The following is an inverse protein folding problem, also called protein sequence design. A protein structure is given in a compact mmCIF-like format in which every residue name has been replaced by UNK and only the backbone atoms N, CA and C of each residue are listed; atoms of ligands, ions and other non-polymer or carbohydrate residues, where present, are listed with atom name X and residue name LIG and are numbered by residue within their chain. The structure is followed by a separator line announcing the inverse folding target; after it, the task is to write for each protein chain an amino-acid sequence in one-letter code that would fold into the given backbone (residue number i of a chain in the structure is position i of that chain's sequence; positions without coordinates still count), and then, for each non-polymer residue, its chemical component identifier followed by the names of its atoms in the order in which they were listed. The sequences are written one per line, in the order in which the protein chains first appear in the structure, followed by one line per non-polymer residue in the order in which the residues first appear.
data_IF_154092183904
#
_entry.id   IF_154092183904
#
_cell.length_a   1.000
_cell.length_b   1.000
_cell.length_c   1.000
_cell.angle_alpha   90.00
_cell.angle_beta   90.00
_cell.angle_gamma   90.00
#
_symmetry.space_group_name_H-M   'P 1'
#
loop_
_entity.id
_entity.type
_entity.pdbx_description
1 polymer ?
#
# COMPACT_ATOMS: atom_id res chain seq x y z
N UNK A 1 29.33 41.17 20.61
CA UNK A 1 28.56 41.25 19.12
C UNK A 1 27.45 40.41 18.60
N UNK A 2 26.35 40.49 19.21
CA UNK A 2 25.37 39.52 18.89
C UNK A 2 24.99 38.99 17.87
N UNK A 3 25.35 37.65 16.85
CA UNK A 3 24.83 38.10 15.34
C UNK A 3 23.45 37.89 15.25
N UNK A 4 22.88 38.71 14.59
CA UNK A 4 21.62 38.61 14.37
C UNK A 4 21.08 37.01 13.32
N UNK A 5 20.46 36.40 14.42
CA UNK A 5 19.51 35.53 13.23
C UNK A 5 18.40 35.74 12.41
N UNK A 6 18.96 35.67 10.90
CA UNK A 6 18.39 35.62 10.23
C UNK A 6 17.11 34.64 9.90
N UNK A 7 15.54 34.77 10.42
CA UNK A 7 15.12 33.87 10.20
C UNK A 7 14.07 33.59 8.87
N UNK A 8 14.69 32.66 8.58
CA UNK A 8 14.08 32.14 6.98
C UNK A 8 12.73 31.79 6.65
N UNK A 9 12.07 32.02 5.91
CA UNK A 9 10.64 31.97 5.65
C UNK A 9 10.26 31.14 5.40
N UNK A 10 8.84 29.94 6.02
CA UNK A 10 8.58 28.89 4.94
C UNK A 10 8.50 28.78 3.67
N UNK A 11 8.48 30.06 3.49
CA UNK A 11 8.10 29.83 1.56
C UNK A 11 9.19 29.86 0.91
N UNK A 12 10.60 30.06 1.59
CA UNK A 12 12.04 30.12 1.08
C UNK A 12 12.26 28.57 1.18
N UNK A 13 11.89 27.95 2.35
CA UNK A 13 12.20 26.85 2.58
C UNK A 13 11.59 25.71 1.76
N UNK A 14 9.77 26.00 1.13
CA UNK A 14 9.23 24.96 0.55
C UNK A 14 9.73 25.20 -0.70
N UNK A 15 10.38 26.65 -1.41
CA UNK A 15 10.97 26.90 -2.68
C UNK A 15 12.42 25.95 -2.88
N UNK A 16 12.79 25.82 -1.98
CA UNK A 16 14.28 24.91 -2.20
C UNK A 16 14.19 23.15 -2.15
N UNK A 17 13.06 22.97 -1.48
CA UNK A 17 12.64 21.59 -1.62
C UNK A 17 12.17 20.85 -2.92
N UNK A 18 11.85 22.09 -3.85
CA UNK A 18 11.47 21.61 -4.93
C UNK A 18 12.24 20.83 -6.02
N UNK A 19 13.60 20.91 -5.60
CA UNK A 19 14.98 20.40 -6.63
C UNK A 19 15.43 19.19 -6.00
N UNK A 20 15.01 19.02 -4.71
CA UNK A 20 16.33 18.28 -4.03
C UNK A 20 15.12 16.64 -3.67
N UNK A 21 16.40 15.69 -4.18
CA UNK A 21 16.34 13.99 -4.29
C UNK A 21 16.54 13.65 -3.10
N UNK A 22 15.35 12.84 -2.50
CA UNK A 22 15.22 11.97 -1.50
C UNK A 22 16.21 10.91 -1.29
N UNK A 23 17.25 11.00 -0.41
CA UNK A 23 18.27 10.10 -0.50
C UNK A 23 17.76 8.24 -0.16
N UNK A 24 16.63 7.95 0.30
CA UNK A 24 16.17 6.74 0.31
C UNK A 24 16.15 5.79 -0.78
N UNK A 25 16.41 6.80 -2.13
CA UNK A 25 16.09 6.41 -3.36
C UNK A 25 17.99 5.45 -3.81
N UNK A 26 18.59 6.24 -3.44
CA UNK A 26 20.23 5.61 -3.78
C UNK A 26 20.63 4.29 -3.76
N UNK A 27 19.86 3.82 -4.50
CA UNK A 27 20.61 2.04 -4.47
C UNK A 27 21.29 1.95 -5.95
N UNK A 28 22.01 0.70 -6.25
CA UNK A 28 21.98 0.38 -7.36
C UNK A 28 21.15 0.52 -8.54
N UNK A 29 20.10 -0.32 -8.21
CA UNK A 29 18.86 -0.17 -8.71
C UNK A 29 18.67 1.30 -9.62
N UNK A 30 18.52 2.17 -8.33
CA UNK A 30 18.54 3.57 -9.21
C UNK A 30 19.34 4.11 -9.99
N UNK A 31 20.31 3.59 -10.43
CA UNK A 31 21.59 3.96 -11.49
C UNK A 31 20.98 3.80 -12.76
N UNK A 32 20.07 2.64 -12.97
CA UNK A 32 19.78 2.60 -14.23
C UNK A 32 18.91 3.73 -15.39
N UNK A 33 19.77 4.27 -16.38
CA UNK A 33 19.29 4.98 -17.63
C UNK A 33 17.53 5.16 -17.50
N UNK A 34 17.43 4.20 -18.10
CA UNK A 34 15.71 4.20 -18.57
C UNK A 34 14.86 4.14 -17.05
N UNK A 35 15.65 3.47 -16.12
CA UNK A 35 14.29 4.14 -14.88
C UNK A 35 14.45 5.61 -14.76
N UNK A 36 15.49 6.15 -14.28
CA UNK A 36 15.74 7.73 -14.46
C UNK A 36 14.67 8.53 -15.38
N UNK A 37 15.00 7.90 -16.75
CA UNK A 37 13.98 9.00 -17.54
C UNK A 37 12.43 8.63 -17.25
N UNK A 38 11.79 7.07 -16.99
CA UNK A 38 10.81 7.40 -16.10
C UNK A 38 10.72 7.95 -14.58
N UNK A 39 10.63 9.56 -14.92
CA UNK A 39 10.46 10.32 -13.71
C UNK A 39 8.84 10.93 -13.80
N UNK A 40 8.15 10.54 -13.03
CA UNK A 40 7.54 11.87 -12.17
C UNK A 40 7.13 11.63 -11.22
N UNK A 41 7.86 12.63 -11.19
CA UNK A 41 7.75 13.58 -9.20
C UNK A 41 5.84 12.93 -8.93
N UNK A 42 6.37 11.98 -7.40
CA UNK A 42 4.51 11.70 -6.68
C UNK A 42 4.13 13.09 -7.17
N UNK A 43 2.32 12.83 -7.62
CA UNK A 43 2.02 13.99 -6.58
C UNK A 43 1.77 13.74 -5.21
N UNK A 44 1.42 14.84 -4.67
CA UNK A 44 1.14 14.97 -3.23
C UNK A 44 -0.15 13.89 -3.18
N UNK A 45 -0.30 12.95 -2.82
CA UNK A 45 -0.93 11.90 -2.43
C UNK A 45 -1.12 11.60 -1.07
N UNK A 46 -2.52 11.56 -0.42
CA UNK A 46 -2.87 11.06 1.03
C UNK A 46 -1.62 10.11 1.41
N UNK A 47 -0.75 10.66 2.01
CA UNK A 47 0.51 9.60 2.79
C UNK A 47 0.22 8.58 3.31
N UNK A 48 1.07 7.22 2.83
CA UNK A 48 0.01 5.85 3.02
C UNK A 48 -0.18 5.75 4.71
N UNK A 49 -0.60 5.08 5.05
CA UNK A 49 -0.63 4.59 6.75
C UNK A 49 1.05 4.49 7.35
N UNK A 50 1.73 4.29 6.55
CA UNK A 50 3.18 3.36 7.32
C UNK A 50 4.17 5.04 7.65
N UNK A 51 3.41 5.87 6.34
CA UNK A 51 4.69 6.91 6.45
C UNK A 51 4.76 8.02 7.81
N UNK A 52 3.26 8.46 8.53
CA UNK A 52 2.51 8.53 9.44
C UNK A 52 2.71 7.90 10.96
N UNK A 53 3.13 6.71 10.99
CA UNK A 53 3.36 5.89 11.72
C UNK A 53 4.84 5.59 11.78
N UNK A 54 5.67 6.11 11.07
CA UNK A 54 7.31 6.24 11.05
C UNK A 54 7.36 7.74 11.54
N UNK A 55 7.07 8.44 11.01
CA UNK A 55 7.28 9.90 11.87
C UNK A 55 6.91 10.16 13.21
N UNK A 56 5.59 9.00 13.89
CA UNK A 56 5.20 8.82 15.35
C UNK A 56 6.42 8.29 16.08
N UNK A 57 6.81 7.18 15.66
CA UNK A 57 7.51 6.26 16.14
C UNK A 57 8.92 7.04 16.05
N UNK A 58 9.39 7.63 15.32
CA UNK A 58 10.79 8.35 15.85
C UNK A 58 10.65 9.79 16.67
N UNK A 59 9.67 10.40 16.24
CA UNK A 59 9.36 11.52 17.13
C UNK A 59 9.04 11.10 18.92
N UNK A 60 8.49 9.85 18.63
CA UNK A 60 8.40 9.16 20.13
C UNK A 60 9.43 8.64 20.85
N UNK A 61 10.46 8.58 20.47
CA UNK A 61 11.91 8.54 20.28
C UNK A 61 12.56 9.49 21.17
N UNK A 62 12.53 10.35 20.14
CA UNK A 62 13.14 11.76 20.17
C UNK A 62 12.34 12.29 21.47
N UNK A 63 11.17 12.56 21.62
CA UNK A 63 10.44 12.81 22.69
C UNK A 63 10.89 12.08 24.08
N UNK A 64 10.93 10.55 24.52
CA UNK A 64 11.59 10.29 25.13
C UNK A 64 13.12 10.19 25.36
N UNK A 65 14.18 10.25 24.55
CA UNK A 65 15.19 10.64 24.48
C UNK A 65 15.26 12.43 25.12
N UNK A 66 15.05 13.55 24.76
CA UNK A 66 15.13 14.34 25.11
C UNK A 66 14.80 14.96 26.85
N UNK A 67 13.76 14.18 26.82
CA UNK A 67 12.97 14.72 28.49
C UNK A 67 13.31 13.22 29.10
N UNK A 68 13.99 12.36 28.77
CA UNK A 68 14.83 11.23 29.75
C UNK A 68 13.10 10.38 30.23
N UNK A 69 12.45 10.24 29.44
CA UNK A 69 11.00 9.21 29.88
C UNK A 69 11.38 8.10 28.94
N UNK A 70 10.99 7.22 30.70
CA UNK A 70 11.59 5.52 30.62
C UNK A 70 10.61 4.83 31.14
N UNK A 71 9.17 5.76 31.56
CA UNK A 71 7.89 4.75 32.09
C UNK A 71 7.40 4.20 30.93
N UNK A 72 6.61 2.93 30.61
CA UNK A 72 6.46 2.39 29.75
C UNK A 72 5.03 2.86 29.04
N UNK A 73 4.12 3.71 31.18
CA UNK A 73 2.77 4.20 30.47
C UNK A 73 2.77 5.50 29.40
N UNK A 74 3.87 6.20 30.23
CA UNK A 74 4.09 7.58 29.33
C UNK A 74 4.36 7.30 28.22
N UNK A 75 5.39 6.29 27.53
CA UNK A 75 5.46 6.43 26.25
C UNK A 75 4.15 5.82 25.69
N UNK A 76 3.69 5.51 25.96
CA UNK A 76 2.01 4.60 25.50
C UNK A 76 0.98 5.28 25.60
N UNK A 77 1.33 6.65 26.38
CA UNK A 77 0.10 7.77 26.11
C UNK A 77 0.73 8.72 25.21
N UNK A 78 1.70 9.19 24.97
CA UNK A 78 2.33 10.01 23.79
C UNK A 78 2.02 9.60 22.68
N UNK A 79 2.24 7.96 22.13
CA UNK A 79 1.63 7.49 21.59
C UNK A 79 0.26 6.90 21.06
N UNK A 80 -0.07 6.84 22.39
CA UNK A 80 -1.91 6.90 21.76
C UNK A 80 -2.54 8.40 21.16
N UNK A 81 -2.23 9.28 21.77
CA UNK A 81 -2.30 10.78 21.20
C UNK A 81 -2.29 10.76 20.15
N UNK A 82 -1.18 10.67 19.16
CA UNK A 82 -0.97 10.69 17.76
C UNK A 82 -1.47 9.54 16.79
N UNK A 83 -1.42 7.98 17.11
CA UNK A 83 -1.60 7.48 16.27
C UNK A 83 -2.78 7.27 15.41
N UNK A 84 -4.09 7.86 16.06
CA UNK A 84 -5.18 8.15 15.50
C UNK A 84 -4.84 8.85 13.73
N UNK A 85 -4.01 10.12 13.56
CA UNK A 85 -3.26 10.18 12.03
C UNK A 85 -2.88 9.06 11.74
N UNK A 86 -2.80 8.29 11.93
CA UNK A 86 -1.92 7.13 10.69
C UNK A 86 -3.62 6.62 10.02
N UNK A 87 -4.87 7.09 10.15
CA UNK A 87 -5.73 6.73 8.86
C UNK A 87 -6.32 5.46 8.83
N UNK A 88 -5.71 4.53 10.21
CA UNK A 88 -6.13 3.50 9.93
C UNK A 88 -7.78 3.28 10.16
N UNK A 89 -8.87 2.42 9.13
CA UNK A 89 -9.74 2.09 8.90
C UNK A 89 -10.42 1.02 9.86
N UNK A 90 -9.59 0.30 10.28
CA UNK A 90 -10.15 -0.55 11.52
C UNK A 90 -9.19 -0.36 13.06
N UNK A 91 -9.88 0.17 14.00
CA UNK A 91 -9.18 -0.13 15.13
C UNK A 91 -8.88 -0.71 15.86
N UNK A 92 -9.16 -2.03 15.60
CA UNK A 92 -8.32 -3.24 16.61
C UNK A 92 -7.18 -3.27 16.16
N UNK A 93 -7.18 -3.20 14.86
CA UNK A 93 -5.76 -3.37 13.57
C UNK A 93 -4.94 -2.22 14.64
N UNK A 94 -5.29 -0.87 14.28
CA UNK A 94 -4.33 0.23 14.75
C UNK A 94 -4.08 -0.26 16.32
N UNK A 95 -4.95 -0.54 17.38
CA UNK A 95 -4.56 -1.04 18.80
C UNK A 95 -3.42 -2.15 18.51
N UNK A 96 -3.70 -2.69 17.79
CA UNK A 96 -2.82 -4.10 17.90
C UNK A 96 -1.03 -3.81 17.21
N UNK A 97 -0.78 -2.61 15.91
CA UNK A 97 -0.16 -1.82 15.57
C UNK A 97 0.90 -1.11 16.20
N UNK A 98 -0.42 -0.41 17.48
CA UNK A 98 0.41 0.37 18.49
C UNK A 98 1.43 -0.29 19.23
N UNK A 99 0.48 -0.88 20.06
CA UNK A 99 1.26 -2.03 21.19
C UNK A 99 2.56 -2.73 20.44
N UNK A 100 2.62 -2.74 19.08
CA UNK A 100 4.10 -3.67 18.29
C UNK A 100 4.58 -2.28 18.32
N UNK A 101 4.54 -1.16 17.76
CA UNK A 101 5.54 -0.13 18.22
C UNK A 101 6.21 0.28 19.10
N UNK A 102 5.10 0.58 20.09
CA UNK A 102 5.24 0.93 21.83
C UNK A 102 6.53 0.06 22.48
N UNK A 103 6.40 -1.68 21.99
CA UNK A 103 7.00 -2.60 22.63
C UNK A 103 8.68 -2.43 21.98
N UNK A 104 8.52 -2.31 20.78
CA UNK A 104 9.97 -1.99 20.01
C UNK A 104 10.25 -0.60 20.12
N UNK A 105 9.65 0.39 20.63
CA UNK A 105 10.52 1.84 21.10
C UNK A 105 10.79 1.80 22.45
N UNK A 106 10.47 0.36 23.21
CA UNK A 106 10.45 0.89 24.95
C UNK A 106 11.64 -0.17 24.59
N UNK A 107 12.20 -1.75 23.70
CA UNK A 107 13.02 -2.40 23.47
C UNK A 107 14.26 -1.33 23.42
N UNK A 108 14.17 -0.61 22.67
CA UNK A 108 15.15 0.78 22.35
C UNK A 108 15.64 1.38 23.87
N UNK A 109 14.58 2.07 23.92
CA UNK A 109 14.87 3.50 25.40
C UNK A 109 15.15 2.31 26.60
N UNK A 110 15.24 1.17 26.66
CA UNK A 110 15.56 0.64 28.27
C UNK A 110 16.80 0.31 27.98
N UNK A 111 17.86 0.11 26.46
CA UNK A 111 18.95 -0.07 26.43
C UNK A 111 19.65 1.12 26.14
N UNK A 112 19.19 2.23 26.19
CA UNK A 112 20.11 4.10 25.55
C UNK A 112 20.13 4.54 27.06
N UNK A 113 21.15 5.07 26.98
CA UNK A 113 21.65 5.93 28.88
C UNK A 113 22.48 7.07 27.84
N UNK A 114 23.02 7.38 26.34
CA UNK A 114 23.76 8.39 26.28
C UNK A 114 22.90 9.89 26.01
N UNK A 115 23.82 10.60 26.10
CA UNK A 115 23.02 11.97 25.70
C UNK A 115 23.19 12.34 24.07
N UNK A 116 21.96 12.53 24.13
CA UNK A 116 21.49 12.55 22.69
C UNK A 116 21.70 14.13 22.19
N UNK A 117 21.97 14.48 20.84
CA UNK A 117 21.98 15.55 20.31
C UNK A 117 21.01 15.28 18.98
N UNK A 118 20.47 16.49 18.70
CA UNK A 118 19.70 16.34 17.50
C UNK A 118 20.31 17.52 16.42
N UNK A 119 21.20 17.59 15.70
CA UNK A 119 21.51 18.08 14.43
C UNK A 119 20.14 18.28 13.77
N UNK A 120 20.59 19.65 13.09
CA UNK A 120 19.69 20.23 11.96
C UNK A 120 20.04 19.46 10.55
N UNK A 121 19.07 19.09 9.57
CA UNK A 121 19.67 18.56 8.37
C UNK A 121 20.29 19.79 7.55
N UNK A 122 21.37 19.00 6.62
CA UNK A 122 22.34 20.00 6.31
C UNK A 122 22.26 19.38 4.53
N UNK A 123 22.68 20.45 3.75
CA UNK A 123 22.95 19.67 2.71
C UNK A 123 24.18 19.35 2.38
N UNK A 124 24.45 17.84 2.04
CA UNK A 124 25.87 17.26 1.24
C UNK A 124 26.05 17.12 0.10
N UNK A 125 27.39 17.56 -0.66
CA UNK A 125 27.97 17.13 -1.97
C UNK A 125 28.22 15.68 -2.28
N UNK A 126 27.44 14.59 -2.70
CA UNK A 126 28.12 13.33 -3.16
C UNK A 126 28.17 13.56 -5.10
N UNK A 127 29.35 13.69 -5.34
CA UNK A 127 29.47 13.67 -6.54
C UNK A 127 28.69 14.89 -7.55
N UNK A 128 27.96 15.34 -8.62
CA UNK A 128 28.02 16.68 -8.75
C UNK A 128 26.46 17.23 -8.17
N UNK A 129 26.28 16.42 -7.54
CA UNK A 129 25.13 16.47 -6.57
C UNK A 129 25.17 16.43 -4.97
N UNK A 130 23.84 17.98 -4.60
CA UNK A 130 23.96 18.09 -3.07
C UNK A 130 22.22 17.37 -2.68
N UNK A 131 22.68 16.84 -1.90
CA UNK A 131 21.43 15.83 -0.71
C UNK A 131 21.48 16.39 0.25
N UNK A 132 20.07 16.96 1.07
CA UNK A 132 19.49 16.94 2.46
C UNK A 132 19.83 15.83 3.16
N UNK A 133 20.77 16.05 4.30
CA UNK A 133 20.86 14.65 4.98
C UNK A 133 20.07 15.03 6.19
N UNK A 134 19.27 13.93 6.69
CA UNK A 134 18.38 14.15 7.80
C UNK A 134 19.39 12.75 9.26
N UNK A 135 19.69 13.23 10.04
CA UNK A 135 19.89 12.61 10.90
C UNK A 135 18.97 12.09 11.92
N UNK A 136 18.65 11.08 12.42
CA UNK A 136 17.69 11.35 13.51
C UNK A 136 17.90 11.43 15.02
N UNK A 137 18.82 11.10 15.32
CA UNK A 137 19.54 11.37 17.00
C UNK A 137 21.13 11.41 16.48
N UNK A 138 22.00 12.12 17.32
CA UNK A 138 23.58 11.78 17.26
C UNK A 138 24.18 11.55 18.47
N UNK A 139 25.25 11.03 19.07
CA UNK A 139 25.83 10.62 20.22
C UNK A 139 27.53 11.36 19.94
N UNK A 140 27.23 12.30 20.69
CA UNK A 140 28.58 13.13 20.55
C UNK A 140 30.04 12.62 22.04
N UNK A 141 30.84 12.00 21.66
CA UNK A 141 32.02 12.18 22.77
C UNK A 141 33.48 12.37 22.44
N UNK A 142 33.68 13.51 22.41
CA UNK A 142 35.01 14.75 22.37
C UNK A 142 34.92 14.56 21.24
N UNK A 143 35.91 14.35 20.18
CA UNK A 143 35.99 14.42 18.64
C UNK A 143 35.21 13.21 17.88
N UNK A 144 34.77 11.80 18.98
CA UNK A 144 33.72 11.32 18.36
C UNK A 144 32.22 11.59 18.55
N UNK A 145 31.52 11.21 16.95
CA UNK A 145 30.46 11.57 17.04
C UNK A 145 29.69 9.94 16.40
N UNK A 146 28.61 9.44 16.74
CA UNK A 146 27.76 8.78 16.19
C UNK A 146 26.14 8.59 15.84
N UNK A 147 26.49 9.05 14.76
CA UNK A 147 24.80 9.20 13.55
C UNK A 147 24.13 8.37 13.24
N UNK A 148 22.91 8.16 13.68
CA UNK A 148 21.56 7.14 13.60
C UNK A 148 20.56 7.61 13.34
N UNK A 149 20.21 6.63 12.10
CA UNK A 149 18.70 7.00 11.40
C UNK A 149 18.02 5.37 11.99
N UNK A 150 16.99 5.62 12.70
CA UNK A 150 16.18 4.61 12.87
C UNK A 150 15.39 4.32 11.51
N UNK A 151 15.13 3.17 11.31
CA UNK A 151 13.88 2.31 10.58
C UNK A 151 13.00 1.35 11.12
N UNK A 152 12.13 1.52 11.15
CA UNK A 152 10.98 0.80 11.64
C UNK A 152 10.80 -0.61 11.20
N UNK A 153 11.40 -1.06 9.89
CA UNK A 153 10.78 -2.11 9.34
C UNK A 153 12.09 -3.33 10.12
N UNK A 154 12.35 -4.30 9.00
CA UNK A 154 13.41 -5.29 9.20
C UNK A 154 14.51 -4.84 8.58
N UNK A 155 16.10 -5.28 9.14
CA UNK A 155 16.77 -4.82 8.29
C UNK A 155 16.93 -5.22 6.44
N UNK A 156 17.09 -4.87 6.07
CA UNK A 156 17.20 -4.94 4.63
C UNK A 156 18.43 -5.92 4.28
N UNK A 157 19.51 -5.76 4.67
CA UNK A 157 21.52 -5.98 4.74
C UNK A 157 21.58 -6.22 6.36
N UNK A 158 22.81 -7.12 5.80
CA UNK A 158 23.99 -7.33 7.62
C UNK A 158 24.85 -7.08 7.56
N UNK A 159 25.40 -6.50 8.96
CA UNK A 159 26.55 -6.73 9.19
C UNK A 159 27.74 -7.56 8.73
N UNK A 160 27.41 -8.50 8.65
CA UNK A 160 28.14 -10.02 8.53
C UNK A 160 28.12 -10.79 7.05
N UNK A 161 27.12 -10.06 6.05
CA UNK A 161 26.81 -10.32 4.88
C UNK A 161 28.03 -10.49 4.06
N UNK A 162 28.11 -11.63 3.22
CA UNK A 162 28.92 -11.50 2.04
C UNK A 162 29.13 -10.42 1.64
N UNK A 163 30.37 -10.22 1.28
CA UNK A 163 30.75 -8.54 0.50
C UNK A 163 30.82 -7.81 1.17
N UNK A 164 30.44 -7.34 2.20
CA UNK A 164 30.44 -6.44 3.32
C UNK A 164 29.59 -5.45 2.34
N UNK A 165 28.37 -5.65 1.99
CA UNK A 165 27.39 -4.35 1.21
C UNK A 165 27.03 -3.33 2.18
N UNK A 166 27.01 -3.49 3.04
CA UNK A 166 26.62 -2.36 4.38
C UNK A 166 27.97 -1.27 3.44
N UNK A 167 29.17 -1.68 3.73
CA UNK A 167 29.75 -0.44 3.61
C UNK A 167 30.01 0.44 2.11
N UNK A 168 29.29 0.03 0.99
CA UNK A 168 28.49 0.58 0.29
C UNK A 168 27.56 1.16 -0.34
N UNK A 169 26.41 1.42 1.16
CA UNK A 169 25.67 1.97 1.36
C UNK A 169 25.72 3.43 1.34
N UNK A 170 24.91 3.99 0.43
CA UNK A 170 24.94 5.61 0.15
C UNK A 170 24.67 6.07 1.29
N UNK A 171 23.38 5.69 2.19
CA UNK A 171 22.79 6.32 3.38
C UNK A 171 23.64 6.85 4.35
N UNK A 172 24.20 5.82 4.87
CA UNK A 172 25.62 5.13 5.43
C UNK A 172 26.79 6.05 5.25
N UNK A 173 27.06 6.23 3.65
CA UNK A 173 27.98 7.43 3.57
C UNK A 173 28.29 8.42 3.50
N UNK A 174 26.32 8.92 3.27
CA UNK A 174 26.15 10.51 3.37
C UNK A 174 25.91 10.37 4.66
N UNK A 175 26.08 9.64 5.70
CA UNK A 175 25.99 10.53 7.32
C UNK A 175 27.22 10.60 8.04
N UNK A 176 28.38 10.13 7.00
CA UNK A 176 29.81 9.81 7.25
C UNK A 176 30.01 11.63 6.48
N UNK A 177 29.64 11.63 5.34
CA UNK A 177 30.01 12.98 5.24
C UNK A 177 29.63 14.42 5.74
N UNK A 178 28.02 13.94 5.95
CA UNK A 178 27.55 14.64 7.08
C UNK A 178 27.95 15.16 8.63
N UNK A 179 28.62 14.06 8.64
CA UNK A 179 29.20 14.10 10.55
C UNK A 179 30.88 14.84 10.07
N UNK A 180 31.14 14.87 8.80
CA UNK A 180 32.53 15.83 8.40
C UNK A 180 32.55 17.17 8.04
N UNK A 181 30.98 17.21 7.81
CA UNK A 181 30.72 18.69 8.18
C UNK A 181 29.94 19.32 9.42
N UNK A 182 30.05 18.45 10.07
CA UNK A 182 29.77 19.29 11.63
C UNK A 182 31.11 19.04 12.31
N UNK A 183 31.80 18.59 11.49
CA UNK A 183 33.56 19.09 12.54
C UNK A 183 33.99 17.66 13.12
N UNK A 184 33.43 16.33 13.01
CA UNK A 184 34.12 15.83 13.00
C UNK A 184 34.97 14.98 12.76
N UNK A 185 36.11 14.24 12.94
CA UNK A 185 37.24 13.52 12.66
C UNK A 185 36.85 11.71 13.03
N UNK A 186 36.08 11.49 14.15
CA UNK A 186 35.84 9.80 14.39
C UNK A 186 34.45 9.80 14.53
N UNK A 187 34.22 9.42 13.07
CA UNK A 187 32.77 9.02 12.80
C UNK A 187 32.04 8.02 12.34
N UNK A 188 31.13 7.45 13.33
CA UNK A 188 30.06 6.28 13.11
C UNK A 188 28.90 7.04 12.70
N UNK A 189 28.26 5.88 11.64
CA UNK A 189 26.92 6.08 11.06
C UNK A 189 26.38 4.78 11.15
N UNK A 190 25.30 4.88 11.53
CA UNK A 190 24.45 4.11 12.35
C UNK A 190 23.23 3.60 11.44
N UNK A 191 22.48 2.36 10.93
CA UNK A 191 21.28 2.19 11.07
C UNK A 191 20.82 1.56 12.38
N UNK A 192 19.68 1.92 13.11
CA UNK A 192 18.93 0.80 14.03
C UNK A 192 17.52 0.53 14.04
N UNK A 193 17.57 -0.65 13.38
CA UNK A 193 16.11 -1.19 13.03
C UNK A 193 15.55 -1.60 13.99
N UNK A 194 14.04 -0.98 14.01
CA UNK A 194 13.43 -0.83 15.74
C UNK A 194 13.27 -2.66 15.58
N UNK A 195 13.19 -3.19 14.83
CA UNK A 195 13.01 -4.82 14.60
C UNK A 195 14.19 -5.84 13.72
N UNK A 196 14.60 -6.62 14.99
CA UNK A 196 15.25 -7.57 14.33
C UNK A 196 14.71 -8.55 13.34
N UNK A 197 15.25 -9.57 12.85
CA UNK A 197 14.60 -10.47 11.52
C UNK A 197 14.41 -11.34 12.16
N UNK A 198 14.70 -12.10 13.54
CA UNK A 198 14.41 -12.85 15.01
C UNK A 198 12.87 -12.72 15.09
N UNK A 199 12.32 -11.46 14.85
CA UNK A 199 11.25 -10.54 16.12
C UNK A 199 10.26 -11.64 14.96
N UNK A 200 9.56 -12.31 16.11
CA UNK A 200 7.94 -13.04 15.74
C UNK A 200 6.58 -12.52 15.78
N UNK A 201 5.35 -12.86 15.80
CA UNK A 201 4.41 -12.17 16.24
C UNK A 201 4.16 -12.62 17.69
N UNK A 202 4.68 -13.39 18.34
CA UNK A 202 5.02 -13.86 19.69
C UNK A 202 5.96 -12.48 20.05
N UNK A 203 5.71 -12.11 21.04
CA UNK A 203 6.77 -10.84 21.70
C UNK A 203 7.49 -11.13 22.87
N UNK A 204 6.82 -12.61 23.58
CA UNK A 204 7.63 -12.87 24.62
C UNK A 204 9.02 -13.85 23.78
N UNK A 205 8.60 -14.61 23.08
CA UNK A 205 10.07 -15.06 21.86
C UNK A 205 10.77 -13.96 21.52
N UNK A 206 10.22 -12.92 21.47
CA UNK A 206 11.38 -11.56 20.68
C UNK A 206 12.69 -11.45 21.62
N UNK A 207 14.11 -11.42 21.47
CA UNK A 207 14.82 -10.85 21.89
C UNK A 207 14.70 -9.65 22.58
N UNK A 208 14.50 -9.39 24.01
CA UNK A 208 14.55 -8.02 24.51
C UNK A 208 15.46 -7.07 24.74
N UNK A 209 16.61 -7.28 24.56
CA UNK A 209 17.73 -6.31 24.89
C UNK A 209 18.16 -5.75 23.42
N UNK A 210 18.02 -4.69 23.01
CA UNK A 210 17.81 -4.06 21.61
C UNK A 210 19.61 -4.20 20.72
N UNK A 211 20.60 -3.57 22.03
CA UNK A 211 22.08 -3.61 21.91
C UNK A 211 22.77 -5.19 21.63
N UNK A 212 21.46 -6.77 22.41
CA UNK A 212 22.20 -7.76 22.23
C UNK A 212 22.66 -7.90 21.19
N UNK A 213 22.69 -9.94 20.76
CA UNK A 213 22.70 -10.31 19.89
C UNK A 213 21.76 -9.92 18.68
N UNK A 214 22.27 -9.94 17.65
CA UNK A 214 20.90 -9.23 16.03
C UNK A 214 21.35 -8.57 15.15
N UNK A 215 20.93 -8.53 14.09
CA UNK A 215 21.38 -7.90 12.44
C UNK A 215 20.82 -6.31 12.56
N UNK A 216 19.90 -6.03 13.73
CA UNK A 216 19.46 -4.58 14.18
C UNK A 216 20.10 -3.50 13.57
N UNK A 217 21.14 -3.70 13.94
CA UNK A 217 22.14 -2.45 14.37
C UNK A 217 23.20 -2.57 12.97
N UNK A 218 23.66 -1.55 11.79
CA UNK A 218 24.37 -1.48 11.00
C UNK A 218 25.23 -0.44 10.68
N UNK A 219 26.21 -0.61 10.80
CA UNK A 219 27.36 0.98 10.96
C UNK A 219 28.61 0.57 10.44
N UNK A 220 28.88 2.05 10.03
CA UNK A 220 30.11 2.14 9.25
C UNK A 220 30.53 2.94 10.04
N UNK A 221 32.36 2.90 10.66
CA UNK A 221 33.07 3.82 11.50
C UNK A 221 34.20 4.09 10.80
N UNK A 222 34.96 5.67 10.15
CA UNK A 222 35.47 5.47 9.56
C UNK A 222 36.36 7.24 10.15
N UNK A 223 37.49 6.99 10.04
CA UNK A 223 38.52 8.16 10.47
C UNK A 223 38.85 9.56 9.95
N UNK A 224 38.69 10.55 9.66
CA UNK A 224 38.68 11.77 8.93
C UNK A 224 39.66 12.55 9.50
N UNK A 225 40.58 12.59 8.09
CA UNK A 225 41.73 13.68 8.81
C UNK A 225 41.92 14.89 7.86
N UNK A 226 40.84 14.98 6.94
CA UNK A 226 40.81 16.23 5.85
C UNK A 226 41.33 15.83 4.80
N UNK A 227 41.51 14.28 4.33
CA UNK A 227 41.61 14.28 3.16
C UNK A 227 41.14 13.00 2.96
N UNK A 228 41.21 13.21 1.28
CA UNK A 228 40.06 11.22 0.92
C UNK A 228 40.81 10.09 1.68
N UNK A 229 39.89 9.62 2.23
CA UNK A 229 39.86 7.98 2.72
C UNK A 229 39.93 6.70 2.03
N UNK A 230 39.85 6.07 2.37
CA UNK A 230 39.79 4.32 1.94
C UNK A 230 38.02 3.95 1.28
N UNK A 231 37.28 4.96 2.46
CA UNK A 231 35.60 4.69 1.99
C UNK A 231 35.36 5.69 1.07
N UNK A 232 36.29 6.66 0.77
CA UNK A 232 35.50 7.74 -0.28
C UNK A 232 35.74 6.85 -1.70
N UNK A 233 37.21 6.20 -2.00
CA UNK A 233 37.68 5.86 -3.47
C UNK A 233 37.01 4.64 -3.17
N UNK A 234 36.23 3.64 -1.93
CA UNK A 234 35.44 2.49 -2.18
C UNK A 234 34.13 3.21 -2.87
N UNK A 235 33.64 4.41 -2.44
CA UNK A 235 32.03 4.91 -2.42
C UNK A 235 32.46 5.42 -4.11
N UNK A 236 33.49 5.70 -4.70
CA UNK A 236 33.74 6.69 -5.74
C UNK A 236 33.35 6.20 -7.30
N UNK A 237 33.20 4.62 -7.59
CA UNK A 237 32.53 3.70 -8.53
C UNK A 237 30.93 3.79 -8.49
N UNK A 238 30.27 3.82 -7.08
CA UNK A 238 29.33 3.80 -7.25
C UNK A 238 28.78 5.28 -7.58
N UNK A 239 29.53 6.23 -7.06
CA UNK A 239 28.98 8.23 -7.14
C UNK A 239 29.14 7.92 -8.97
N UNK A 240 30.25 7.71 -9.49
CA UNK A 240 30.05 7.90 -10.63
C UNK A 240 29.19 6.99 -11.73
N UNK A 241 28.51 5.65 -11.36
CA UNK A 241 27.77 4.92 -11.64
C UNK A 241 26.48 5.65 -11.33
N UNK A 242 25.92 6.22 -10.40
CA UNK A 242 25.02 7.10 -10.36
C UNK A 242 24.76 8.25 -11.07
N UNK A 243 26.15 8.93 -11.32
CA UNK A 243 26.03 10.61 -12.42
C UNK A 243 26.06 9.65 -13.38
N UNK A 244 26.83 9.29 -13.87
CA UNK A 244 26.48 9.13 -15.39
C UNK A 244 25.24 8.29 -15.74
N UNK A 245 25.23 7.37 -15.39
CA UNK A 245 24.06 6.64 -15.26
C UNK A 245 24.29 5.41 -16.40
N UNK A 246 23.36 3.74 -16.05
CA UNK A 246 23.78 2.52 -16.67
C UNK A 246 22.74 2.36 -17.45
N UNK A 247 23.05 1.94 -18.12
CA UNK A 247 22.46 1.66 -19.85
C UNK A 247 21.54 0.28 -19.81
N UNK A 248 20.25 -0.23 -19.57
CA UNK A 248 19.65 -1.20 -18.74
C UNK A 248 20.09 -2.49 -19.55
N UNK A 249 20.35 -2.78 -20.34
CA UNK A 249 21.67 -3.82 -20.97
C UNK A 249 22.73 -3.83 -20.23
N UNK A 250 23.37 -3.06 -19.34
CA UNK A 250 24.60 -3.09 -18.56
C UNK A 250 24.24 -3.45 -17.08
N UNK A 251 22.93 -3.61 -16.81
CA UNK A 251 22.66 -3.76 -15.38
C UNK A 251 22.49 -5.80 -15.04
N UNK A 252 22.89 -5.27 -13.89
CA UNK A 252 22.69 -6.87 -13.58
C UNK A 252 21.48 -7.54 -13.19
N UNK A 253 21.22 -8.51 -13.66
CA UNK A 253 19.81 -9.29 -13.35
C UNK A 253 19.43 -9.03 -12.36
N UNK A 254 19.69 -9.40 -11.36
CA UNK A 254 19.67 -9.60 -9.84
C UNK A 254 19.24 -7.85 -8.99
N UNK A 255 20.21 -7.00 -9.68
CA UNK A 255 19.50 -5.73 -9.25
C UNK A 255 17.98 -5.04 -10.10
N UNK A 256 17.87 -5.60 -11.19
CA UNK A 256 16.56 -5.47 -11.97
C UNK A 256 15.16 -5.97 -11.53
N UNK A 257 15.39 -7.44 -10.82
CA UNK A 257 14.10 -7.73 -9.82
C UNK A 257 13.53 -7.42 -9.25
N UNK A 258 14.23 -6.05 -8.45
CA UNK A 258 13.56 -5.37 -7.03
C UNK A 258 13.49 -3.93 -7.63
N UNK A 259 13.77 -3.92 -9.05
CA UNK A 259 13.06 -2.38 -9.51
C UNK A 259 12.30 -2.44 -9.56
N UNK A 260 11.21 -1.14 -9.11
CA UNK A 260 9.92 -0.84 -9.40
C UNK A 260 8.97 -1.17 -11.08
N UNK A 261 10.34 -0.77 -12.03
CA UNK A 261 9.52 -0.62 -13.12
C UNK A 261 10.45 -2.21 -14.05
N UNK A 262 10.75 -3.07 -13.21
CA UNK A 262 10.99 -4.33 -13.87
C UNK A 262 9.70 -5.02 -14.85
N UNK A 263 8.60 -4.92 -14.29
CA UNK A 263 7.50 -5.89 -14.98
C UNK A 263 7.00 -4.63 -16.22
N UNK A 264 7.72 -3.65 -16.42
CA UNK A 264 7.35 -2.93 -17.51
C UNK A 264 8.59 -2.80 -18.42
N UNK A 265 10.28 -3.03 -18.07
CA UNK A 265 11.32 -2.83 -18.63
C UNK A 265 11.48 -4.29 -18.98
N UNK A 266 11.39 -5.66 -19.29
CA UNK A 266 11.68 -6.60 -19.30
C UNK A 266 10.04 -8.07 -19.64
N UNK A 267 8.90 -7.44 -19.27
CA UNK A 267 7.74 -7.33 -19.18
C UNK A 267 7.54 -8.60 -20.99
N UNK A 268 7.44 -9.78 -21.06
CA UNK A 268 7.30 -10.86 -21.76
C UNK A 268 5.51 -11.37 -21.50
N UNK A 269 4.96 -11.20 -22.50
CA UNK A 269 3.36 -11.60 -22.83
C UNK A 269 3.44 -12.96 -22.33
N UNK A 270 2.50 -14.02 -21.26
CA UNK A 270 2.63 -15.33 -21.27
C UNK A 270 1.37 -15.71 -22.36
N UNK A 271 1.65 -16.64 -22.49
CA UNK A 271 0.46 -17.31 -23.90
C UNK A 271 -0.78 -17.40 -22.96
N UNK A 272 -2.01 -16.71 -23.55
CA UNK A 272 -3.04 -17.28 -22.80
C UNK A 272 -3.41 -18.69 -22.99
N UNK A 273 -3.92 -19.05 -21.70
CA UNK A 273 -4.36 -20.22 -21.62
C UNK A 273 -6.14 -19.89 -21.43
N UNK A 274 -7.12 -20.24 -22.37
CA UNK A 274 -8.60 -19.80 -22.50
C UNK A 274 -9.15 -21.38 -21.55
N UNK A 275 -9.23 -21.48 -20.40
CA UNK A 275 -9.84 -22.58 -19.89
C UNK A 275 -11.34 -22.31 -19.91
N UNK A 276 -12.29 -22.46 -20.02
CA UNK A 276 -13.51 -22.36 -19.71
C UNK A 276 -14.32 -23.73 -18.90
N UNK A 277 -14.59 -23.64 -17.44
CA UNK A 277 -15.05 -24.34 -16.93
C UNK A 277 -16.59 -24.26 -16.56
N UNK A 278 -17.32 -25.06 -17.57
CA UNK A 278 -18.69 -25.42 -16.63
C UNK A 278 -19.07 -25.65 -15.67
N UNK A 279 -19.82 -25.10 -15.46
CA UNK A 279 -20.73 -25.28 -13.52
C UNK A 279 -21.34 -26.88 -13.33
N UNK A 280 -21.24 -27.36 -12.29
CA UNK A 280 -21.93 -28.76 -11.58
C UNK A 280 -23.16 -28.34 -11.75
N UNK A 281 -24.11 -29.33 -12.10
CA UNK A 281 -25.54 -29.45 -11.69
C UNK A 281 -25.17 -30.21 -9.92
N UNK A 282 -26.03 -30.01 -9.00
CA UNK A 282 -27.27 -31.32 -9.36
C UNK A 282 -28.30 -31.39 -7.72
N UNK A 283 -29.30 -30.93 -7.85
CA UNK A 283 -30.20 -31.71 -7.07
C UNK A 283 -29.93 -32.06 -5.39
N UNK A 284 -30.90 -31.48 -4.63
CA UNK A 284 -31.73 -32.50 -3.40
C UNK A 284 -33.14 -31.43 -3.27
N UNK A 285 -34.28 -32.04 -2.17
CA UNK A 285 -34.87 -32.99 -2.19
C UNK A 285 -36.17 -32.63 -1.70
N UNK A 286 -37.59 -32.93 -1.58
CA UNK A 286 -38.63 -32.50 -1.08
C UNK A 286 -38.56 -33.10 0.43
N UNK A 287 -38.18 -32.12 1.41
CA UNK A 287 -38.44 -32.52 2.75
C UNK A 287 -39.41 -31.45 3.65
N UNK A 288 -40.78 -32.06 3.89
CA UNK A 288 -41.65 -30.65 4.07
C UNK A 288 -40.92 -30.14 5.30
N UNK A 289 -40.05 -28.71 5.19
CA UNK A 289 -39.91 -28.17 6.21
C UNK A 289 -41.07 -27.47 7.06
N UNK A 290 -40.35 -27.68 8.33
CA UNK A 290 -41.00 -27.09 9.54
C UNK A 290 -40.55 -25.33 10.01
N UNK A 291 -41.21 -24.34 10.02
CA UNK A 291 -40.45 -23.01 10.43
C UNK A 291 -40.46 -22.56 11.69
N UNK A 292 -39.87 -22.27 12.11
CA UNK A 292 -39.82 -21.93 13.94
C UNK A 292 -40.45 -20.31 14.01
N UNK A 293 -41.01 -20.26 15.03
CA UNK A 293 -41.63 -19.12 15.14
C UNK A 293 -41.34 -17.39 15.37
N UNK A 294 -39.76 -17.70 14.62
CA UNK A 294 -39.39 -16.12 14.23
C UNK A 294 -39.27 -16.56 12.85
N UNK A 295 -39.22 -17.33 11.91
CA UNK A 295 -39.44 -17.66 10.61
C UNK A 295 -40.61 -17.04 10.09
N UNK A 296 -41.78 -17.91 11.43
CA UNK A 296 -43.21 -17.35 10.92
C UNK A 296 -43.70 -16.43 10.82
N UNK A 297 -42.70 -15.63 11.65
CA UNK A 297 -42.78 -14.17 11.85
C UNK A 297 -42.56 -13.32 10.92
N UNK A 298 -41.53 -13.32 9.95
CA UNK A 298 -40.56 -13.50 8.65
C UNK A 298 -41.95 -13.47 8.08
N UNK A 299 -42.12 -14.59 7.57
CA UNK A 299 -43.04 -15.44 6.49
C UNK A 299 -43.97 -14.18 6.70
N UNK A 300 -44.77 -14.49 7.61
CA UNK A 300 -46.24 -13.36 8.12
C UNK A 300 -46.38 -11.70 7.84
N UNK A 301 -44.89 -11.00 7.62
CA UNK A 301 -44.83 -9.98 8.09
C UNK A 301 -45.43 -9.51 6.42
N UNK A 302 -46.56 -8.09 6.32
CA UNK A 302 -47.18 -7.56 5.29
C UNK A 302 -46.53 -6.44 4.86
N UNK A 303 -46.56 -5.60 5.49
CA UNK A 303 -46.49 -4.40 5.59
C UNK A 303 -45.37 -3.70 6.17
N UNK A 304 -44.26 -2.48 5.34
CA UNK A 304 -43.64 -1.47 6.04
C UNK A 304 -42.09 -2.16 5.60
N UNK A 305 -40.94 -1.79 6.29
CA UNK A 305 -39.97 -2.18 6.17
C UNK A 305 -39.33 -3.39 6.75
N UNK A 306 -38.81 -4.10 6.50
CA UNK A 306 -38.13 -5.90 7.34
C UNK A 306 -36.73 -5.50 7.28
N UNK A 307 -36.25 -5.64 8.04
CA UNK A 307 -34.51 -6.26 8.14
C UNK A 307 -34.46 -7.61 8.84
N UNK A 308 -34.22 -8.56 7.68
CA UNK A 308 -33.98 -9.63 8.48
C UNK A 308 -32.14 -10.29 8.62
N UNK A 309 -32.12 -10.28 9.94
CA UNK A 309 -30.61 -10.75 10.42
C UNK A 309 -30.19 -12.40 10.44
N UNK A 310 -29.64 -13.27 9.50
CA UNK A 310 -29.77 -14.30 9.66
C UNK A 310 -28.45 -15.24 9.27
N UNK A 311 -27.78 -16.07 10.42
CA UNK A 311 -26.63 -16.53 10.14
C UNK A 311 -26.68 -17.84 8.77
N UNK A 312 -25.11 -18.36 8.38
CA UNK A 312 -25.13 -19.32 7.52
C UNK A 312 -25.76 -20.52 8.20
N UNK A 313 -26.60 -20.78 7.11
CA UNK A 313 -27.30 -22.91 6.89
C UNK A 313 -28.74 -22.02 8.01
N UNK A 314 -29.31 -20.94 8.13
CA UNK A 314 -30.77 -20.61 8.89
C UNK A 314 -31.88 -20.86 8.10
N UNK A 315 -31.71 -21.55 6.88
CA UNK A 315 -32.62 -21.35 5.44
C UNK A 315 -33.42 -19.92 5.54
N UNK A 316 -32.60 -19.29 5.11
CA UNK A 316 -33.19 -17.67 4.84
C UNK A 316 -33.52 -17.48 3.02
N UNK A 317 -33.35 -18.75 2.08
CA UNK A 317 -33.93 -19.04 1.33
C UNK A 317 -35.25 -19.30 1.02
N UNK A 318 -35.44 -20.59 2.35
CA UNK A 318 -36.67 -20.97 2.64
C UNK A 318 -37.66 -20.46 3.21
N UNK A 319 -37.13 -19.21 3.66
CA UNK A 319 -38.06 -18.33 4.34
C UNK A 319 -38.72 -17.13 3.14
N UNK A 320 -37.95 -16.81 1.95
CA UNK A 320 -37.86 -15.63 1.66
C UNK A 320 -39.06 -15.99 0.50
N UNK A 321 -38.38 -17.26 0.10
CA UNK A 321 -39.68 -18.16 -0.71
C UNK A 321 -41.00 -18.98 -0.55
N UNK A 322 -41.31 -19.36 0.78
CA UNK A 322 -42.10 -19.21 1.84
C UNK A 322 -43.00 -17.83 1.63
N UNK A 323 -42.73 -17.25 1.94
CA UNK A 323 -43.03 -16.02 1.78
C UNK A 323 -43.79 -15.56 0.71
N UNK A 324 -43.06 -15.39 -0.09
CA UNK A 324 -43.74 -15.04 -1.72
C UNK A 324 -44.61 -15.64 -2.19
N UNK A 325 -44.22 -17.40 -1.83
CA UNK A 325 -45.00 -17.88 -2.21
C UNK A 325 -46.92 -18.02 -1.13
N UNK A 326 -46.61 -17.40 0.03
CA UNK A 326 -47.90 -16.63 1.32
C UNK A 326 -48.70 -15.86 0.43
N UNK A 327 -48.02 -15.05 -0.26
CA UNK A 327 -48.43 -13.73 -1.21
C UNK A 327 -48.72 -13.91 -2.18
N UNK A 328 -48.72 -15.03 -2.57
CA UNK A 328 -49.43 -15.30 -4.14
C UNK A 328 -50.49 -15.75 -3.90
N UNK A 329 -50.77 -17.12 -2.85
CA UNK A 329 -51.90 -17.57 -2.53
C UNK A 329 -53.06 -16.49 -1.59
N UNK A 330 -52.39 -15.54 -0.60
CA UNK A 330 -53.57 -14.55 -0.30
C UNK A 330 -54.05 -13.49 -1.41
N UNK A 331 -53.91 -13.74 -2.92
CA UNK A 331 -54.11 -12.90 -3.84
C UNK A 331 -53.08 -11.77 -4.60
N UNK A 332 -52.19 -12.37 -4.24
CA UNK A 332 -51.19 -10.60 -4.57
C UNK A 332 -50.85 -10.91 -6.20
N UNK A 333 -50.79 -10.26 -6.96
CA UNK A 333 -50.37 -10.30 -8.35
C UNK A 333 -48.90 -10.62 -8.20
N UNK A 334 -48.49 -11.70 -9.23
CA UNK A 334 -46.93 -11.59 -9.45
C UNK A 334 -46.19 -10.69 -9.85
N UNK A 335 -47.08 -9.60 -10.64
CA UNK A 335 -46.19 -8.45 -10.95
C UNK A 335 -45.98 -7.31 -10.15
N UNK A 336 -46.34 -7.55 -9.18
CA UNK A 336 -46.33 -6.76 -7.85
C UNK A 336 -44.91 -6.90 -6.78
N UNK A 337 -44.67 -7.98 -7.27
CA UNK A 337 -43.54 -8.81 -6.27
C UNK A 337 -42.35 -8.57 -7.23
N UNK A 338 -41.21 -7.83 -6.55
CA UNK A 338 -39.92 -7.91 -7.23
C UNK A 338 -38.80 -9.32 -6.17
N UNK A 339 -37.97 -9.99 -6.42
CA UNK A 339 -37.39 -10.25 -5.89
C UNK A 339 -36.07 -10.22 -7.13
N UNK A 340 -34.69 -9.82 -5.46
CA UNK A 340 -33.24 -9.27 -6.27
C UNK A 340 -32.31 -10.50 -5.67
N UNK A 341 -31.40 -11.25 -6.44
CA UNK A 341 -29.64 -11.34 -5.92
C UNK A 341 -28.82 -11.14 -6.73
N UNK A 342 -27.83 -12.13 -6.12
CA UNK A 342 -26.39 -11.51 -6.59
C UNK A 342 -25.87 -12.14 -7.44
N UNK A 343 -26.69 -13.87 -8.02
CA UNK A 343 -26.16 -14.98 -8.74
C UNK A 343 -27.48 -14.98 -9.53
N UNK A 344 -26.74 -15.41 -10.85
CA UNK A 344 -28.08 -16.11 -11.60
C UNK A 344 -28.75 -17.27 -11.38
N UNK A 345 -27.48 -17.95 -10.86
CA UNK A 345 -28.38 -19.48 -10.54
C UNK A 345 -28.98 -19.38 -8.84
N UNK A 346 -28.89 -18.52 -8.31
CA UNK A 346 -29.85 -17.92 -6.88
C UNK A 346 -30.66 -17.45 -8.10
N UNK A 347 -31.54 -16.84 -8.76
CA UNK A 347 -32.34 -16.13 -9.67
C UNK A 347 -33.41 -17.36 -10.03
N UNK A 348 -32.44 -18.21 -10.91
CA UNK A 348 -33.14 -19.36 -11.11
C UNK A 348 -33.79 -20.46 -10.11
N UNK A 349 -33.24 -20.52 -9.32
CA UNK A 349 -33.23 -21.57 -7.92
C UNK A 349 -34.56 -20.88 -7.30
N UNK A 350 -33.96 -19.53 -7.03
CA UNK A 350 -35.40 -18.65 -6.09
C UNK A 350 -36.94 -18.99 -7.03
N UNK A 351 -36.98 -18.74 -7.96
CA UNK A 351 -38.00 -18.70 -9.23
C UNK A 351 -38.67 -20.16 -9.25
N UNK A 352 -37.80 -21.32 -9.46
CA UNK A 352 -38.53 -22.33 -9.86
C UNK A 352 -38.71 -22.81 -8.24
N UNK A 353 -38.35 -22.61 -7.10
CA UNK A 353 -38.79 -22.69 -6.14
C UNK A 353 -39.97 -22.45 -5.36
N UNK A 354 -40.56 -20.94 -5.83
CA UNK A 354 -42.20 -20.48 -5.90
C UNK A 354 -42.82 -20.73 -6.61
N UNK A 355 -42.67 -21.05 -8.10
CA UNK A 355 -43.47 -21.95 -8.88
C UNK A 355 -44.05 -23.55 -8.07
N UNK A 356 -42.98 -24.08 -7.71
CA UNK A 356 -43.19 -25.22 -7.34
C UNK A 356 -44.09 -25.19 -5.58
N UNK A 357 -43.96 -24.43 -5.03
CA UNK A 357 -44.50 -24.36 -4.11
C UNK A 357 -46.42 -23.36 -4.59
N UNK A 358 -46.06 -22.56 -5.86
CA UNK A 358 -47.19 -22.30 -5.86
C UNK A 358 -48.26 -22.90 -6.75
N UNK A 359 -47.71 -24.27 -7.45
CA UNK A 359 -48.30 -25.14 -7.77
C UNK A 359 -48.67 -24.65 -9.61
N UNK A 360 -47.65 -23.42 -9.83
CA UNK A 360 -48.05 -23.38 -11.47
C UNK A 360 -46.83 -22.53 -11.91
N UNK A 361 -46.70 -22.01 -12.93
CA UNK A 361 -45.84 -21.26 -13.75
C UNK A 361 -46.28 -19.67 -13.43
N UNK A 362 -45.21 -19.08 -13.27
CA UNK A 362 -45.10 -17.33 -12.77
C UNK A 362 -44.53 -16.78 -13.53
N UNK A 363 -45.00 -16.79 -15.17
CA UNK A 363 -44.15 -16.04 -15.91
C UNK A 363 -43.95 -14.25 -15.76
N UNK A 364 -45.02 -13.96 -15.08
CA UNK A 364 -45.14 -12.72 -14.66
C UNK A 364 -44.23 -12.21 -13.16
N UNK A 365 -43.76 -13.05 -12.69
CA UNK A 365 -43.29 -12.94 -11.30
C UNK A 365 -41.66 -12.18 -11.39
N UNK A 366 -41.04 -11.17 -11.22
CA UNK A 366 -39.90 -11.19 -11.34
C UNK A 366 -38.96 -11.17 -10.54
N UNK A 367 -38.15 -12.17 -10.47
CA UNK A 367 -36.84 -13.08 -9.67
C UNK A 367 -35.81 -12.84 -10.59
N UNK A 368 -34.63 -12.10 -10.13
CA UNK A 368 -33.52 -11.44 -11.12
C UNK A 368 -32.32 -10.84 -10.37
N UNK A 369 -30.90 -10.87 -10.97
CA UNK A 369 -29.83 -10.46 -10.20
C UNK A 369 -30.16 -8.87 -10.19
N UNK A 370 -29.63 -8.07 -9.47
CA UNK A 370 -29.12 -6.68 -9.47
C UNK A 370 -28.77 -6.24 -10.53
N UNK A 371 -28.09 -6.76 -11.47
CA UNK A 371 -27.29 -6.11 -12.71
C UNK A 371 -28.50 -6.04 -13.96
N UNK A 372 -29.10 -7.68 -13.71
CA UNK A 372 -30.29 -7.79 -14.77
C UNK A 372 -31.81 -6.84 -14.49
N UNK A 373 -32.06 -6.68 -13.30
CA UNK A 373 -33.48 -5.73 -13.15
C UNK A 373 -32.55 -4.06 -13.62
N UNK A 374 -31.12 -3.99 -13.11
CA UNK A 374 -31.27 -2.21 -13.28
C UNK A 374 -30.86 -2.25 -14.93
N UNK A 375 -30.53 -3.28 -15.96
CA UNK A 375 -30.22 -3.07 -16.79
C UNK A 375 -31.72 -3.25 -17.90
N UNK A 376 -33.17 -3.85 -17.39
CA UNK A 376 -34.54 -3.69 -17.65
C UNK A 376 -34.76 -2.31 -17.17
N UNK A 377 -34.29 -1.21 -15.83
CA UNK A 377 -35.01 -0.02 -15.84
C UNK A 377 -34.16 0.59 -16.79
N UNK A 378 -33.36 0.56 -16.99
CA UNK A 378 -32.37 1.54 -18.33
C UNK A 378 -33.29 1.35 -18.93
N UNK A 379 -32.83 0.02 -19.97
CA UNK A 379 -33.60 -0.13 -21.17
C UNK A 379 -35.29 0.53 -21.49
N UNK A 380 -35.98 0.55 -20.16
CA UNK A 380 -37.22 1.06 -20.44
C UNK A 380 -37.31 2.57 -20.11
N UNK A 381 -35.84 2.95 -19.73
CA UNK A 381 -35.99 4.82 -19.19
C UNK A 381 -34.74 5.41 -20.33
N UNK A 382 -34.32 4.48 -20.86
CA UNK A 382 -32.97 5.05 -22.27
C UNK A 382 -33.09 6.28 -22.43
N UNK A 383 -34.78 6.71 -23.09
CA UNK A 383 -34.89 8.03 -23.22
C UNK A 383 -34.95 9.04 -22.60
N UNK A 384 -35.32 9.07 -21.26
CA UNK A 384 -35.34 10.11 -20.06
C UNK A 384 -33.84 10.63 -19.96
N UNK A 385 -33.12 9.18 -19.52
CA UNK A 385 -31.58 9.13 -19.64
C UNK A 385 -30.76 9.60 -20.37
N UNK A 386 -31.05 10.61 -21.77
CA UNK A 386 -30.38 11.54 -22.61
C UNK A 386 -29.68 10.56 -23.61
N UNK A 387 -29.99 8.81 -23.55
CA UNK A 387 -29.13 8.08 -24.73
C UNK A 387 -30.41 8.29 -25.85
N UNK A 388 -29.36 8.19 -27.11
CA UNK A 388 -29.95 8.25 -28.25
C UNK A 388 -30.75 6.74 -29.09
N UNK A 389 -30.17 5.77 -28.30
CA UNK A 389 -30.24 4.41 -28.57
C UNK A 389 -30.20 3.49 -27.31
N UNK A 390 -30.93 2.37 -27.14
CA UNK A 390 -31.12 1.69 -25.81
C UNK A 390 -29.38 1.20 -25.83
N UNK A 391 -28.74 1.73 -24.65
CA UNK A 391 -27.77 1.17 -24.19
C UNK A 391 -27.36 -0.04 -24.12
N UNK A 392 -25.95 -0.38 -24.79
CA UNK A 392 -25.89 -1.88 -25.06
C UNK A 392 -24.68 -2.21 -23.94
N UNK A 393 -24.78 -3.37 -22.82
CA UNK A 393 -23.90 -4.10 -22.34
C UNK A 393 -22.84 -4.13 -22.86
N UNK A 394 -21.60 -4.23 -22.42
CA UNK A 394 -20.53 -4.62 -22.83
C UNK A 394 -19.84 -5.52 -22.18
N UNK A 395 -19.05 -6.50 -22.89
CA UNK A 395 -18.33 -7.76 -21.69
C UNK A 395 -16.85 -7.05 -22.00
N UNK A 396 -16.12 -8.18 -20.97
CA UNK A 396 -14.68 -7.54 -20.79
C UNK A 396 -13.83 -7.60 -22.31
N UNK A 397 -14.08 -8.40 -22.89
CA UNK A 397 -13.51 -8.23 -24.48
C UNK A 397 -13.98 -7.00 -25.44
N UNK A 398 -15.41 -6.75 -25.66
CA UNK A 398 -15.40 -5.85 -25.88
C UNK A 398 -15.29 -4.35 -25.00
N UNK A 399 -14.84 -4.32 -24.31
CA UNK A 399 -14.12 -3.42 -23.41
C UNK A 399 -12.74 -3.12 -23.41
N UNK A 400 -12.40 -4.09 -23.50
CA UNK A 400 -11.04 -4.24 -24.04
C UNK A 400 -10.55 -3.94 -25.02
N UNK A 401 -11.38 -3.83 -26.23
CA UNK A 401 -10.89 -3.60 -27.59
C UNK A 401 -11.28 -2.12 -27.66
N UNK A 402 -12.27 -1.28 -26.56
CA UNK A 402 -12.70 -0.08 -26.79
C UNK A 402 -11.34 0.68 -26.45
N UNK A 403 -10.71 -0.37 -25.14
CA UNK A 403 -9.76 0.55 -24.60
C UNK A 403 -8.14 0.74 -25.41
N UNK A 404 -8.23 -0.23 -26.15
CA UNK A 404 -7.00 -1.07 -27.08
C UNK A 404 -7.40 0.57 -28.43
N UNK A 405 -8.23 0.55 -28.69
CA UNK A 405 -8.60 1.58 -30.12
C UNK A 405 -8.38 3.35 -29.98
N UNK A 406 -9.17 3.31 -28.22
CA UNK A 406 -8.35 4.53 -27.56
C UNK A 406 -7.19 4.76 -27.33
N UNK A 407 -6.19 4.40 -27.42
CA UNK A 407 -4.97 4.31 -26.63
C UNK A 407 -4.11 4.02 -27.85
N UNK A 408 -4.72 3.15 -28.89
CA UNK A 408 -4.26 3.32 -30.25
C UNK A 408 -4.22 4.68 -31.11
N UNK A 409 -5.17 5.16 -30.88
CA UNK A 409 -5.89 6.48 -31.88
C UNK A 409 -5.43 7.98 -30.45
N UNK A 410 -5.12 7.53 -28.97
CA UNK A 410 -4.22 8.48 -28.27
C UNK A 410 -3.21 7.95 -28.01
N UNK A 411 -2.04 7.63 -28.50
CA UNK A 411 -0.73 7.17 -28.46
C UNK A 411 -0.41 7.88 -26.62
N UNK A 412 -0.26 7.10 -25.88
CA UNK A 412 0.87 8.36 -24.96
C UNK A 412 2.25 7.39 -25.69
N UNK A 413 3.04 8.30 -25.80
CA UNK A 413 4.34 8.56 -26.71
C UNK A 413 5.47 7.84 -25.85
N UNK A 414 5.21 7.01 -25.30
CA UNK A 414 6.56 6.67 -24.76
C UNK A 414 6.11 4.99 -24.11
N UNK A 415 4.60 4.35 -25.04
CA UNK A 415 4.57 3.21 -24.42
C UNK A 415 3.46 2.44 -25.58
N UNK A 416 3.77 1.05 -26.33
CA UNK A 416 3.37 0.96 -27.40
C UNK A 416 1.92 0.22 -27.46
N UNK A 417 1.45 0.42 -26.29
CA UNK A 417 -0.16 -0.08 -26.79
C UNK A 417 -0.26 -1.72 -25.86
N UNK A 418 1.02 -2.33 -25.88
CA UNK A 418 1.03 -3.97 -25.66
C UNK A 418 0.99 -4.31 -24.37
N UNK A 419 1.41 -3.63 -23.49
CA UNK A 419 1.17 -4.03 -22.03
C UNK A 419 0.34 -3.80 -21.12
N UNK A 420 -0.48 -3.40 -21.40
CA UNK A 420 -1.54 -2.81 -20.47
C UNK A 420 -3.00 -4.15 -20.17
N UNK A 421 -2.90 -4.96 -21.50
CA UNK A 421 -3.60 -6.71 -21.55
C UNK A 421 -3.23 -7.23 -20.50
N UNK A 422 -2.10 -7.23 -19.75
CA UNK A 422 -1.31 -8.52 -19.00
C UNK A 422 -1.97 -8.00 -17.85
N UNK A 423 -2.74 -7.28 -17.46
CA UNK A 423 -2.97 -6.73 -15.95
C UNK A 423 -4.37 -7.17 -15.60
N UNK A 424 -4.28 -8.55 -15.28
CA UNK A 424 -5.75 -8.87 -15.00
C UNK A 424 -6.53 -8.57 -13.20
N UNK A 425 -7.55 -8.42 -12.71
CA UNK A 425 -7.89 -8.61 -11.54
C UNK A 425 -7.54 -9.77 -10.67
N UNK A 426 -7.24 -10.99 -11.59
CA UNK A 426 -6.57 -12.02 -10.40
C UNK A 426 -5.53 -12.10 -10.62
N UNK A 427 -4.36 -11.22 -10.73
CA UNK A 427 -2.97 -11.38 -10.72
C UNK A 427 -2.81 -10.61 -8.98
N UNK A 428 -2.78 -11.63 -8.77
CA UNK A 428 -2.43 -11.09 -6.62
C UNK A 428 -1.04 -11.27 -6.53
N UNK A 429 -0.86 -10.17 -5.55
CA UNK A 429 0.55 -10.38 -4.94
C UNK A 429 1.40 -10.00 -6.20
N UNK A 430 2.29 -8.27 -6.13
CA UNK A 430 3.57 -8.24 -6.75
C UNK A 430 3.26 -7.30 -8.05
N UNK A 431 2.20 -6.65 -8.34
CA UNK A 431 1.83 -6.04 -9.47
C UNK A 431 1.80 -4.65 -9.07
N UNK A 432 3.33 -4.13 -9.14
CA UNK A 432 3.77 -3.20 -8.25
C UNK A 432 3.99 -2.21 -9.61
N UNK A 433 3.74 -2.68 -10.84
CA UNK A 433 3.96 -2.30 -12.20
C UNK A 433 2.60 -1.83 -12.59
N UNK A 434 1.49 -2.27 -12.37
CA UNK A 434 0.18 -2.30 -12.88
C UNK A 434 -0.37 -1.02 -12.30
N UNK A 435 -0.57 -0.76 -10.77
CA UNK A 435 -0.90 -0.19 -10.28
C UNK A 435 -0.73 1.51 -10.46
N UNK A 436 0.65 1.55 -10.53
CA UNK A 436 1.51 2.97 -10.71
C UNK A 436 0.92 3.10 -12.97
N UNK A 437 0.76 2.21 -13.93
CA UNK A 437 0.08 2.57 -14.93
C UNK A 437 -1.20 2.64 -14.87
N UNK A 438 -1.82 2.46 -13.96
CA UNK A 438 -3.69 2.36 -14.20
C UNK A 438 -3.00 3.84 -13.82
N UNK A 439 -2.73 4.76 -12.47
CA UNK A 439 -2.43 5.74 -11.94
C UNK A 439 -2.56 6.70 -13.04
N UNK A 440 -1.36 6.31 -14.07
CA UNK A 440 -0.55 7.20 -15.32
C UNK A 440 -1.79 7.36 -15.97
N UNK A 441 -2.84 6.45 -16.87
CA UNK A 441 -3.69 6.42 -17.29
C UNK A 441 -4.76 7.59 -17.26
N UNK A 442 -5.16 7.38 -15.82
CA UNK A 442 -5.95 8.18 -15.28
C UNK A 442 -5.53 9.82 -15.31
N UNK A 443 -4.25 9.98 -15.29
CA UNK A 443 -3.59 11.16 -15.21
C UNK A 443 -3.86 11.57 -16.96
N UNK A 444 -3.28 11.33 -17.73
CA UNK A 444 -3.41 11.48 -19.00
C UNK A 444 -4.62 11.66 -19.45
N UNK A 445 -5.89 10.99 -19.10
CA UNK A 445 -6.91 11.52 -19.25
C UNK A 445 -7.44 12.43 -18.99
N UNK A 446 -7.19 12.60 -17.32
CA UNK A 446 -7.49 13.51 -16.69
C UNK A 446 -7.04 15.56 -17.39
N UNK A 447 -5.54 15.13 -17.86
CA UNK A 447 -5.21 16.53 -18.86
C UNK A 447 -5.83 16.52 -20.40
N UNK A 448 -5.67 15.59 -20.89
CA UNK A 448 -6.50 15.86 -22.19
C UNK A 448 -7.79 16.40 -22.15
N UNK A 449 -8.60 16.33 -20.81
CA UNK A 449 -9.55 17.17 -20.46
C UNK A 449 -10.08 18.47 -19.98
N UNK A 450 -8.76 19.11 -19.57
CA UNK A 450 -8.19 20.60 -19.27
C UNK A 450 -7.88 21.41 -20.44
N UNK A 451 -7.63 20.66 -22.18
CA UNK A 451 -7.44 21.08 -23.23
C UNK A 451 -8.63 21.01 -24.14
#
# INVERSE_FOLDING_TARGET
MVKQEETESEDSIKKRRKHMENMSKLTEASACRRSREFSFVPREGAQPENYFRTIIVKDTIRYALIYNVRDPKEVMQYMQGRFPECGFKNYQQMQQQLLWDHRRVMRYLKGESRKPSFPKSLPVRIGDRAYDVHCDVAFECGDQVELVIFKVGKPSMTQTGRGNAFQRDMQLYALQLYGRELGFTNITSSFYFLRKSSDTSYWNQCEQNFFGSGDNIIQITDLYDGAENELDRKMLPLITKNDSGIAPEDQEGSTCEYCDKYDICRYTLPPVRLAVSAAPEEKAGNAKMEFSAQQQKAIGFNDGIARIIAGAGSGKTAVVTERVARLLREGTAPEAILMVTFTKAGAGEMKRRIEMKAGRELPNLTVSTFNAFEYEIVKDCWQELGFQRIPKVIDDVEQFAIIADLLGKKPILEWSGRAFMNFSNSTGWGTRGALRIAADVFRACKMSRAA
#
